data_IF_982762332403
#
_entry.id   IF_982762332403
#
_cell.length_a   1.000
_cell.length_b   1.000
_cell.length_c   1.000
_cell.angle_alpha   90.00
_cell.angle_beta   90.00
_cell.angle_gamma   90.00
#
_symmetry.space_group_name_H-M   'P 1'
#
loop_
_entity.id
_entity.type
_entity.pdbx_description
1 polymer ?
#
# COMPACT_ATOMS: atom_id res chain seq x y z
N UNK A 1 -3.56 78.46 -18.01
CA UNK A 1 -3.22 78.43 -16.88
C UNK A 1 -4.53 77.40 -16.42
N UNK A 2 -4.13 75.65 -16.58
CA UNK A 2 -4.93 74.58 -16.91
C UNK A 2 -6.02 74.50 -15.51
N UNK A 3 -6.82 75.02 -15.54
CA UNK A 3 -7.94 74.01 -14.73
C UNK A 3 -8.29 72.65 -14.18
N UNK A 4 -8.25 72.48 -13.20
CA UNK A 4 -8.68 70.67 -13.15
C UNK A 4 -10.26 70.79 -13.11
N UNK A 5 -10.31 69.49 -13.81
CA UNK A 5 -11.97 68.99 -13.09
C UNK A 5 -11.60 67.27 -12.75
N UNK A 6 -11.51 66.91 -11.69
CA UNK A 6 -11.51 65.66 -11.19
C UNK A 6 -12.79 65.38 -11.64
N UNK A 7 -12.78 64.26 -12.60
CA UNK A 7 -14.01 62.90 -12.29
C UNK A 7 -14.41 61.94 -11.82
N UNK A 8 -14.66 62.06 -10.43
CA UNK A 8 -14.37 60.75 -9.10
C UNK A 8 -15.50 59.19 -10.06
N UNK A 9 -14.60 58.73 -10.44
CA UNK A 9 -14.93 56.98 -10.72
C UNK A 9 -15.02 56.33 -9.63
N UNK A 10 -16.29 55.87 -9.46
CA UNK A 10 -16.45 55.00 -8.18
C UNK A 10 -15.86 52.94 -8.65
N UNK A 11 -14.90 53.18 -8.04
CA UNK A 11 -14.02 51.78 -8.52
C UNK A 11 -15.17 50.75 -7.04
N UNK A 12 -15.82 49.49 -8.02
CA UNK A 12 -16.43 48.49 -6.49
C UNK A 12 -15.10 47.99 -6.43
N UNK A 13 -14.78 47.76 -5.17
CA UNK A 13 -13.88 46.85 -4.03
C UNK A 13 -14.48 45.65 -4.52
N UNK A 14 -13.79 44.74 -5.37
CA UNK A 14 -13.62 43.61 -5.27
C UNK A 14 -13.31 43.05 -3.88
N UNK A 15 -14.27 42.42 -3.51
CA UNK A 15 -14.21 41.53 -2.06
C UNK A 15 -13.94 40.19 -2.53
N UNK A 16 -12.24 40.39 -2.82
CA UNK A 16 -11.63 38.84 -2.92
C UNK A 16 -12.30 37.86 -1.99
N UNK A 17 -13.19 37.02 -2.21
CA UNK A 17 -13.37 36.06 -1.54
C UNK A 17 -12.00 35.37 -0.66
N UNK A 18 -11.48 35.74 0.76
CA UNK A 18 -10.95 34.94 1.08
C UNK A 18 -11.66 33.64 1.52
N UNK A 19 -12.16 32.98 0.93
CA UNK A 19 -12.32 31.70 0.88
C UNK A 19 -11.00 30.94 1.35
N UNK A 20 -10.58 30.96 2.41
CA UNK A 20 -9.41 30.01 3.04
C UNK A 20 -8.97 28.61 2.37
N UNK A 21 -8.37 28.25 1.92
CA UNK A 21 -8.18 27.05 1.32
C UNK A 21 -8.16 26.21 2.64
N UNK A 22 -8.36 26.02 3.54
CA UNK A 22 -8.74 24.89 5.03
C UNK A 22 -10.13 24.67 4.58
N UNK A 23 -10.75 24.57 3.52
CA UNK A 23 -12.29 23.98 3.02
C UNK A 23 -12.04 22.42 1.83
N UNK A 24 -11.39 21.98 1.87
CA UNK A 24 -11.49 20.66 1.38
C UNK A 24 -10.41 19.37 1.11
N UNK A 25 -9.82 19.08 2.47
CA UNK A 25 -9.24 17.68 2.50
C UNK A 25 -10.47 17.07 2.85
N UNK A 26 -10.92 16.16 2.25
CA UNK A 26 -11.88 15.00 2.75
C UNK A 26 -10.80 14.24 3.48
N UNK A 27 -11.43 13.81 4.52
CA UNK A 27 -11.12 13.39 5.36
C UNK A 27 -11.06 11.82 5.11
N UNK A 28 -9.80 11.40 4.64
CA UNK A 28 -9.24 9.88 4.11
C UNK A 28 -9.83 8.72 4.68
N UNK A 29 -10.83 8.44 4.74
CA UNK A 29 -11.38 7.31 5.40
C UNK A 29 -10.34 6.04 5.60
N UNK A 30 -9.71 5.93 6.86
CA UNK A 30 -9.02 4.96 7.38
C UNK A 30 -9.70 3.64 7.71
N UNK A 31 -10.61 3.55 7.72
CA UNK A 31 -11.81 2.54 8.42
C UNK A 31 -11.37 2.22 9.78
N UNK A 32 -11.35 3.40 10.90
CA UNK A 32 -10.68 3.29 11.96
C UNK A 32 -9.14 2.63 12.60
N UNK A 33 -8.66 2.71 11.07
CA UNK A 33 -7.24 2.29 11.21
C UNK A 33 -6.23 3.58 11.25
N UNK A 34 -6.54 4.36 12.26
CA UNK A 34 -5.93 5.69 12.39
C UNK A 34 -3.77 5.66 12.66
N UNK A 35 -3.57 5.97 12.23
CA UNK A 35 -1.84 6.42 12.17
C UNK A 35 -1.80 7.91 12.48
N UNK A 36 -1.58 8.36 13.98
CA UNK A 36 -0.69 9.88 14.50
C UNK A 36 0.31 10.34 13.44
N UNK A 37 -0.15 11.72 13.25
CA UNK A 37 1.04 12.35 12.54
C UNK A 37 2.51 12.08 13.15
N UNK A 38 2.75 11.99 14.40
CA UNK A 38 4.21 11.65 15.19
C UNK A 38 4.59 10.42 14.59
N UNK A 39 3.61 9.34 14.10
CA UNK A 39 4.23 7.48 13.95
C UNK A 39 3.92 7.77 12.54
N UNK A 40 4.25 8.69 11.63
CA UNK A 40 4.39 8.74 10.20
C UNK A 40 5.59 8.67 10.23
N UNK A 41 6.25 7.33 9.58
CA UNK A 41 7.66 7.14 9.23
C UNK A 41 8.42 7.43 8.03
N UNK A 42 7.66 7.54 6.94
CA UNK A 42 7.32 7.49 5.82
C UNK A 42 6.81 7.98 5.27
N UNK A 43 6.92 8.96 4.12
CA UNK A 43 6.31 9.45 3.50
C UNK A 43 5.88 8.71 1.86
N UNK A 44 4.56 9.45 0.99
CA UNK A 44 4.73 9.02 -0.39
C UNK A 44 5.76 9.77 -0.91
N UNK A 45 6.25 8.71 -1.96
CA UNK A 45 7.51 8.87 -2.85
C UNK A 45 7.13 9.14 -4.41
N UNK A 46 7.46 9.75 -5.27
CA UNK A 46 7.21 9.59 -6.63
C UNK A 46 6.59 8.09 -7.37
N UNK A 47 6.48 8.32 -7.91
CA UNK A 47 5.24 7.27 -9.31
C UNK A 47 5.52 6.85 -10.51
N UNK A 48 6.71 6.14 -10.49
CA UNK A 48 7.43 5.68 -11.73
C UNK A 48 7.19 4.87 -12.51
N UNK A 49 6.10 4.03 -11.85
CA UNK A 49 5.40 2.88 -12.49
C UNK A 49 4.02 3.13 -13.32
N UNK A 50 3.71 2.64 -14.28
CA UNK A 50 2.72 2.91 -15.50
C UNK A 50 1.64 3.26 -14.69
N UNK A 51 0.29 3.94 -14.34
CA UNK A 51 -0.94 4.04 -13.72
C UNK A 51 -1.71 4.22 -14.92
N UNK A 52 -2.71 2.76 -15.09
CA UNK A 52 -4.09 2.78 -15.85
C UNK A 52 -5.34 2.62 -15.04
N UNK A 53 -6.28 3.25 -15.98
CA UNK A 53 -7.55 3.38 -15.43
C UNK A 53 -7.81 2.08 -15.66
N UNK A 54 -8.82 1.00 -15.31
CA UNK A 54 -9.17 -0.59 -15.36
C UNK A 54 -10.44 0.00 -16.58
N UNK A 55 -10.79 0.60 -16.52
CA UNK A 55 -11.81 0.84 -18.18
C UNK A 55 -11.47 1.28 -19.16
N UNK A 56 -10.30 1.60 -19.26
CA UNK A 56 -8.72 1.35 -20.56
C UNK A 56 -7.99 0.69 -20.59
N UNK A 57 -8.00 -0.01 -19.44
CA UNK A 57 -6.70 -1.55 -20.03
C UNK A 57 -7.59 -2.84 -20.02
N UNK A 58 -7.71 -3.26 -21.42
CA UNK A 58 -7.91 -4.67 -21.56
C UNK A 58 -6.96 -5.76 -21.05
N UNK A 59 -7.98 -6.70 -21.22
CA UNK A 59 -7.21 -8.07 -20.51
C UNK A 59 -5.91 -8.74 -21.56
N UNK A 60 -6.43 -7.97 -22.95
CA UNK A 60 -5.37 -8.51 -24.26
C UNK A 60 -4.23 -7.39 -23.86
N UNK A 61 -4.18 -6.37 -23.80
CA UNK A 61 -3.39 -5.54 -23.31
C UNK A 61 -2.43 -6.01 -22.24
N UNK A 62 -3.14 -6.10 -21.33
CA UNK A 62 -2.65 -6.29 -20.08
C UNK A 62 -1.51 -7.60 -19.79
N UNK A 63 -2.40 -8.58 -21.19
CA UNK A 63 -1.16 -9.95 -21.54
C UNK A 63 0.00 -9.05 -22.24
N UNK A 64 -0.05 -8.35 -23.47
CA UNK A 64 0.87 -8.08 -23.77
C UNK A 64 2.11 -7.08 -23.32
N UNK A 65 1.37 -6.24 -22.63
CA UNK A 65 2.20 -4.77 -21.91
C UNK A 65 2.84 -5.55 -20.49
N UNK A 66 1.98 -5.89 -19.36
CA UNK A 66 2.71 -6.24 -18.27
C UNK A 66 3.01 -6.99 -18.01
N UNK A 67 1.82 -8.73 -17.86
CA UNK A 67 1.99 -10.00 -17.47
C UNK A 67 3.48 -10.88 -17.44
N UNK A 68 4.14 -10.22 -18.22
CA UNK A 68 5.57 -11.06 -18.53
C UNK A 68 7.09 -9.91 -18.28
N UNK A 69 6.32 -8.44 -18.28
CA UNK A 69 7.49 -7.54 -18.75
C UNK A 69 7.33 -6.23 -17.65
N UNK A 70 6.30 -6.03 -17.19
CA UNK A 70 6.35 -4.31 -16.33
C UNK A 70 5.29 -4.25 -15.05
N UNK A 71 5.59 -4.23 -14.19
CA UNK A 71 4.82 -3.86 -13.13
C UNK A 71 3.73 -2.48 -13.95
N UNK A 72 2.17 -2.51 -12.98
CA UNK A 72 1.38 -1.62 -13.53
C UNK A 72 0.54 -1.36 -12.27
N UNK A 73 0.35 -0.40 -12.05
CA UNK A 73 -0.43 0.21 -10.75
C UNK A 73 -2.09 0.61 -11.82
N UNK A 74 -2.92 0.10 -10.93
CA UNK A 74 -4.50 0.17 -11.64
C UNK A 74 -5.50 0.81 -10.64
N UNK A 75 -5.83 1.42 -11.48
CA UNK A 75 -7.14 1.97 -10.63
C UNK A 75 -8.43 1.69 -11.01
N UNK A 76 -9.62 1.84 -10.08
CA UNK A 76 -10.74 1.24 -10.29
C UNK A 76 -11.40 0.07 -11.08
N UNK A 77 -10.17 -1.32 -10.84
CA UNK A 77 -10.10 -2.45 -11.38
C UNK A 77 -11.29 -2.92 -10.06
N UNK A 78 -11.96 -2.95 -9.36
CA UNK A 78 -12.35 -3.62 -8.29
C UNK A 78 -14.31 -2.82 -7.41
N UNK A 79 -15.13 -2.97 -7.26
CA UNK A 79 -15.80 -2.64 -6.39
C UNK A 79 -15.95 -3.50 -5.14
N UNK A 80 -14.91 -3.06 -3.93
CA UNK A 80 -14.49 -4.13 -3.03
C UNK A 80 -15.76 -3.22 -1.61
N UNK A 81 -16.35 -2.50 -1.79
CA UNK A 81 -17.13 -1.85 -0.49
C UNK A 81 -17.83 -2.95 0.43
N UNK A 82 -18.27 -3.87 0.18
CA UNK A 82 -18.92 -4.76 1.13
C UNK A 82 -17.44 -5.42 1.92
N UNK A 83 -16.22 -5.86 1.17
CA UNK A 83 -14.94 -6.28 1.55
C UNK A 83 -14.18 -4.72 2.89
N UNK A 84 -14.32 -4.04 2.10
CA UNK A 84 -13.86 -2.88 2.86
C UNK A 84 -14.80 -2.60 3.96
N UNK A 85 -16.20 -2.54 3.86
CA UNK A 85 -17.13 -2.62 5.39
C UNK A 85 -16.61 -3.59 6.15
N UNK A 86 -16.73 -4.82 6.05
CA UNK A 86 -15.75 -5.65 6.71
C UNK A 86 -14.72 -5.82 7.31
N UNK A 87 -13.82 -4.79 6.77
CA UNK A 87 -12.25 -4.53 6.96
C UNK A 87 -12.26 -3.59 7.82
N UNK A 88 -13.20 -2.66 8.27
CA UNK A 88 -13.01 -1.63 9.19
C UNK A 88 -12.76 -2.31 10.72
N UNK A 89 -11.96 -1.44 11.03
CA UNK A 89 -11.37 -1.87 12.44
C UNK A 89 -12.67 -2.22 13.14
N UNK A 90 -13.83 -1.89 13.49
CA UNK A 90 -15.02 -2.31 14.52
C UNK A 90 -15.41 -3.44 13.85
N UNK A 91 -15.87 -3.45 12.80
CA UNK A 91 -16.62 -4.67 12.39
C UNK A 91 -14.70 -6.07 12.42
N UNK A 92 -13.88 -5.74 12.19
CA UNK A 92 -13.29 -6.28 12.40
C UNK A 92 -12.78 -7.08 14.12
N UNK A 93 -12.82 -5.81 14.48
CA UNK A 93 -12.83 -6.63 16.15
C UNK A 93 -13.91 -7.37 16.66
N UNK A 94 -15.05 -6.77 16.22
CA UNK A 94 -16.63 -7.24 17.04
C UNK A 94 -16.37 -8.96 16.49
N UNK A 95 -15.46 -9.20 15.13
CA UNK A 95 -16.06 -10.59 14.32
C UNK A 95 -14.97 -11.39 14.59
N UNK A 96 -14.01 -10.93 14.77
CA UNK A 96 -12.37 -11.91 14.57
C UNK A 96 -11.62 -11.73 15.98
N UNK A 97 -11.68 -10.76 16.73
CA UNK A 97 -10.90 -10.77 17.89
C UNK A 97 -10.38 -11.74 18.72
N UNK A 98 -11.10 -12.64 18.95
CA UNK A 98 -10.88 -13.86 19.54
C UNK A 98 -9.77 -15.12 18.66
N UNK A 99 -9.85 -14.60 17.71
CA UNK A 99 -9.62 -15.61 16.51
C UNK A 99 -7.81 -15.54 16.39
N UNK A 100 -7.54 -16.70 15.94
CA UNK A 100 -5.89 -17.00 15.77
C UNK A 100 -5.52 -16.29 14.49
N UNK A 101 -4.23 -15.38 14.15
CA UNK A 101 -3.66 -15.60 13.03
C UNK A 101 -2.32 -15.57 13.13
N UNK A 102 -1.57 -16.06 12.16
CA UNK A 102 -0.10 -16.40 12.29
C UNK A 102 0.26 -14.95 12.15
N UNK A 103 1.67 -14.45 12.18
CA UNK A 103 2.38 -13.36 12.46
C UNK A 103 3.31 -14.21 11.76
N UNK A 104 3.91 -13.42 10.66
CA UNK A 104 5.46 -13.42 10.09
C UNK A 104 6.76 -12.64 10.23
N UNK A 105 7.41 -12.83 10.49
CA UNK A 105 8.55 -11.91 10.59
C UNK A 105 8.88 -11.13 9.25
N UNK A 106 9.11 -9.84 9.63
CA UNK A 106 9.60 -8.56 8.39
C UNK A 106 10.65 -8.53 7.75
N UNK A 107 11.47 -10.07 7.62
CA UNK A 107 12.51 -10.04 6.67
C UNK A 107 12.35 -10.79 5.83
N UNK A 108 13.39 -11.04 4.29
CA UNK A 108 12.83 -11.02 3.03
C UNK A 108 12.49 -12.38 2.47
N UNK A 109 12.85 -13.64 3.94
CA UNK A 109 12.37 -14.85 3.71
C UNK A 109 10.84 -15.15 4.74
N UNK A 110 10.82 -14.50 5.49
CA UNK A 110 9.64 -14.36 6.78
C UNK A 110 9.30 -15.76 7.47
N UNK A 111 10.32 -16.20 7.26
CA UNK A 111 10.39 -18.21 7.93
C UNK A 111 10.04 -18.00 9.42
N UNK A 112 9.99 -17.03 10.19
CA UNK A 112 10.06 -17.03 11.65
C UNK A 112 8.40 -16.86 11.69
N UNK A 113 7.29 -17.53 12.47
CA UNK A 113 5.46 -17.43 12.78
C UNK A 113 5.54 -17.24 14.00
N UNK A 114 4.29 -16.58 14.48
CA UNK A 114 4.01 -16.47 15.67
C UNK A 114 2.47 -16.02 15.55
N UNK A 115 2.15 -17.64 16.36
CA UNK A 115 0.23 -17.61 16.69
C UNK A 115 0.30 -16.87 17.83
N UNK A 116 -1.24 -15.64 17.47
CA UNK A 116 -1.77 -15.09 18.77
C UNK A 116 -3.18 -14.34 18.55
N UNK A 117 -4.04 -14.10 19.04
CA UNK A 117 -5.25 -13.26 18.86
C UNK A 117 -5.22 -12.25 18.02
N UNK A 118 -5.95 -11.88 17.19
CA UNK A 118 -6.13 -10.70 16.58
C UNK A 118 -5.98 -9.46 17.17
N UNK A 119 -6.64 -9.65 18.72
CA UNK A 119 -6.77 -8.59 19.59
C UNK A 119 -5.40 -8.42 20.08
N UNK A 120 -4.46 -9.59 20.51
CA UNK A 120 -3.32 -9.40 21.16
C UNK A 120 -2.17 -8.50 20.01
N UNK A 121 -2.39 -8.87 18.77
CA UNK A 121 -2.21 -8.34 17.64
C UNK A 121 -2.37 -6.90 17.61
N UNK A 122 -3.47 -6.85 17.68
CA UNK A 122 -4.01 -4.85 17.42
C UNK A 122 -3.31 -4.15 18.76
N UNK A 123 -3.54 -5.04 19.73
CA UNK A 123 -3.28 -3.77 21.20
C UNK A 123 -1.79 -4.04 21.36
N UNK A 124 -1.36 -5.13 21.52
CA UNK A 124 -0.16 -5.38 21.96
C UNK A 124 1.36 -5.36 21.31
N UNK A 125 0.97 -5.40 19.52
CA UNK A 125 2.16 -5.69 18.18
C UNK A 125 2.21 -4.91 17.85
N UNK A 126 1.00 -4.35 17.10
CA UNK A 126 1.30 -3.71 15.97
C UNK A 126 1.17 -2.07 16.57
N UNK A 127 2.50 -1.36 15.91
CA UNK A 127 2.89 -0.21 16.81
C UNK A 127 3.58 0.18 14.99
N UNK A 128 4.28 1.55 15.33
CA UNK A 128 5.02 2.48 14.32
C UNK A 128 6.08 1.24 14.42
N UNK A 129 7.33 1.46 13.12
CA UNK A 129 8.66 0.63 13.42
C UNK A 129 9.40 1.31 13.65
N UNK A 130 9.99 0.63 14.44
CA UNK A 130 11.64 1.52 15.00
C UNK A 130 12.83 1.24 13.85
N UNK A 131 13.73 2.50 13.96
CA UNK A 131 14.57 1.79 13.07
C UNK A 131 15.57 1.25 13.97
N UNK A 132 15.90 1.36 14.74
CA UNK A 132 16.79 0.01 15.53
C UNK A 132 16.41 -0.95 15.39
N UNK A 133 14.73 -1.71 15.67
CA UNK A 133 14.56 -2.83 15.30
C UNK A 133 14.95 -3.39 13.75
N UNK A 134 15.26 -4.47 13.63
CA UNK A 134 15.92 -5.59 12.29
C UNK A 134 14.03 -6.42 12.19
N UNK A 135 14.51 -6.35 10.64
CA UNK A 135 13.06 -7.10 10.19
C UNK A 135 13.13 -8.54 10.71
N UNK A 136 14.02 -8.95 11.10
CA UNK A 136 13.71 -10.80 11.28
C UNK A 136 12.97 -10.52 13.14
N UNK A 137 12.95 -9.42 13.82
CA UNK A 137 12.42 -9.34 14.70
C UNK A 137 11.22 -8.49 14.63
N UNK A 138 11.00 -7.77 14.02
CA UNK A 138 9.48 -7.63 13.20
C UNK A 138 8.76 -8.40 12.85
N UNK A 139 7.37 -8.72 13.85
CA UNK A 139 6.32 -9.06 13.35
C UNK A 139 4.90 -8.65 12.65
N UNK A 140 4.68 -8.99 11.74
CA UNK A 140 2.94 -8.58 11.98
C UNK A 140 2.26 -9.45 10.86
N UNK A 141 0.85 -9.15 10.61
CA UNK A 141 0.03 -10.15 9.92
C UNK A 141 0.15 -10.19 8.46
N UNK A 142 1.01 -11.08 8.10
CA UNK A 142 0.22 -10.97 6.37
C UNK A 142 1.08 -12.86 6.09
N UNK A 143 -0.06 -13.14 5.07
CA UNK A 143 -0.21 -14.69 4.21
C UNK A 143 -0.62 -15.61 5.54
N UNK A 144 -0.05 -16.82 5.53
CA UNK A 144 -0.70 -17.86 5.89
C UNK A 144 -1.86 -17.82 7.14
N UNK A 145 -2.74 -17.21 6.20
CA UNK A 145 -4.29 -17.19 6.52
C UNK A 145 -5.14 -18.36 6.97
N UNK A 146 -5.83 -18.63 7.95
CA UNK A 146 -6.52 -19.74 8.07
C UNK A 146 -7.73 -19.43 6.95
N UNK A 147 -7.44 -20.22 6.06
CA UNK A 147 -8.88 -19.62 4.62
C UNK A 147 -9.91 -20.66 5.26
N UNK A 148 -10.01 -21.51 6.41
CA UNK A 148 -11.11 -21.84 6.49
C UNK A 148 -12.44 -20.99 7.93
N UNK A 149 -11.24 -20.28 8.79
CA UNK A 149 -12.03 -19.61 9.13
C UNK A 149 -11.83 -18.41 8.99
N UNK A 150 -11.48 -17.87 7.98
CA UNK A 150 -11.26 -16.08 7.29
C UNK A 150 -12.29 -16.47 6.04
N UNK A 151 -12.63 -17.47 5.64
CA UNK A 151 -13.67 -17.79 4.07
C UNK A 151 -14.71 -16.61 4.32
N UNK A 152 -15.23 -16.90 5.43
CA UNK A 152 -16.43 -15.80 5.26
C UNK A 152 -15.69 -14.08 4.36
N UNK A 153 -15.14 -13.92 4.82
CA UNK A 153 -14.43 -12.59 4.74
C UNK A 153 -13.65 -12.64 2.91
N UNK A 154 -12.93 -13.99 2.60
CA UNK A 154 -12.56 -14.12 1.36
C UNK A 154 -13.51 -14.17 0.01
N UNK A 155 -14.46 -14.97 0.20
CA UNK A 155 -15.72 -15.39 -0.32
C UNK A 155 -16.90 -13.71 -0.95
N UNK A 156 -16.33 -12.28 -0.14
CA UNK A 156 -16.63 -11.36 -0.15
C UNK A 156 -15.88 -10.34 -0.83
N UNK A 157 -14.79 -10.96 -1.31
CA UNK A 157 -13.37 -10.31 -2.08
C UNK A 157 -13.63 -10.56 -3.16
N UNK A 158 -13.79 -9.25 -4.12
CA UNK A 158 -13.42 -9.57 -5.54
C UNK A 158 -12.12 -8.80 -6.18
N UNK A 159 -11.27 -10.23 -6.63
CA UNK A 159 -9.72 -9.59 -7.36
C UNK A 159 -10.14 -8.98 -8.37
N UNK A 160 -8.93 -8.42 -8.72
CA UNK A 160 -8.94 -7.51 -9.96
C UNK A 160 -9.12 -8.40 -11.56
N UNK A 161 -9.49 -7.98 -12.11
CA UNK A 161 -10.07 -8.70 -13.23
C UNK A 161 -9.38 -9.65 -14.30
N UNK A 162 -8.51 -9.30 -14.22
CA UNK A 162 -7.08 -9.65 -15.16
C UNK A 162 -6.50 -10.98 -14.24
N UNK A 163 -5.79 -11.34 -15.29
CA UNK A 163 -5.55 -13.14 -15.26
C UNK A 163 -4.57 -13.80 -16.03
N UNK A 164 -4.08 -14.91 -15.64
CA UNK A 164 -2.79 -15.24 -16.48
C UNK A 164 -2.95 -16.55 -17.43
N UNK A 165 -2.91 -17.48 -18.50
CA UNK A 165 -3.76 -18.60 -18.41
C UNK A 165 -3.27 -19.70 -17.77
N UNK A 166 -3.76 -20.37 -17.40
CA UNK A 166 -3.20 -21.54 -16.43
C UNK A 166 -2.79 -21.52 -15.51
N UNK A 167 -3.07 -20.04 -14.70
CA UNK A 167 -2.81 -19.60 -13.00
C UNK A 167 -4.37 -19.24 -12.52
N UNK A 168 -4.03 -19.87 -11.27
CA UNK A 168 -5.01 -19.71 -9.73
C UNK A 168 -4.82 -18.85 -9.25
N UNK A 169 -5.56 -17.66 -8.22
CA UNK A 169 -5.32 -16.80 -7.21
C UNK A 169 -5.29 -17.37 -5.84
N UNK A 170 -3.93 -16.98 -5.24
CA UNK A 170 -4.95 -17.66 -3.64
C UNK A 170 -4.04 -16.28 -3.14
N UNK A 171 -5.17 -16.40 -1.91
CA UNK A 171 -4.87 -14.70 -1.11
C UNK A 171 -3.84 -14.83 -0.14
N UNK A 172 -3.54 -13.32 0.68
CA UNK A 172 -3.05 -13.40 1.50
C UNK A 172 -3.40 -11.73 1.66
N UNK A 173 -4.06 -11.99 3.10
CA UNK A 173 -4.60 -10.64 3.28
C UNK A 173 -3.92 -10.19 4.48
N UNK A 174 -3.64 -9.37 5.24
CA UNK A 174 -3.01 -8.45 5.90
C UNK A 174 -3.79 -7.15 6.69
N UNK A 175 -2.68 -7.06 7.96
CA UNK A 175 -3.16 -5.67 8.59
C UNK A 175 -1.92 -5.28 9.62
N UNK A 176 -1.32 -4.31 9.06
CA UNK A 176 0.35 -3.73 9.82
C UNK A 176 0.57 -2.61 10.08
N UNK A 177 0.95 -2.45 10.90
CA UNK A 177 1.36 -0.46 11.59
C UNK A 177 2.60 -0.32 10.60
N UNK A 178 1.96 1.29 10.88
CA UNK A 178 3.07 2.31 9.82
C UNK A 178 4.82 1.74 10.02
N UNK A 179 5.52 1.94 9.02
CA UNK A 179 6.34 1.75 8.78
C UNK A 179 7.07 0.51 8.67
N UNK A 180 6.00 -0.63 8.96
CA UNK A 180 6.59 -2.13 8.57
C UNK A 180 6.46 -2.37 7.27
N UNK A 181 6.71 -3.61 6.74
CA UNK A 181 6.97 -4.06 5.24
C UNK A 181 7.78 -4.69 4.74
N UNK A 182 7.95 -6.22 3.93
CA UNK A 182 9.08 -6.89 3.36
C UNK A 182 10.08 -5.90 2.69
N UNK A 183 11.48 -6.60 3.05
CA UNK A 183 12.51 -5.58 2.22
C UNK A 183 12.58 -6.70 0.68
N UNK A 184 13.67 -6.14 0.09
CA UNK A 184 13.28 -6.98 -1.52
C UNK A 184 13.52 -8.50 -1.54
N UNK A 185 12.52 -8.64 -2.25
CA UNK A 185 12.22 -10.63 -2.56
C UNK A 185 12.21 -10.65 -3.76
N UNK A 186 11.53 -11.64 -4.65
CA UNK A 186 11.10 -12.19 -5.83
C UNK A 186 10.30 -13.56 -5.03
N UNK A 187 9.09 -13.92 -6.26
CA UNK A 187 8.53 -15.14 -6.01
C UNK A 187 7.33 -15.02 -7.58
N UNK A 188 6.42 -15.85 -7.97
CA UNK A 188 5.61 -15.68 -8.49
C UNK A 188 4.71 -14.35 -8.94
N UNK A 189 4.44 -14.36 -9.79
CA UNK A 189 3.35 -12.73 -10.64
C UNK A 189 2.07 -12.85 -9.46
N UNK A 190 1.76 -11.33 -9.34
CA UNK A 190 0.41 -11.25 -8.51
C UNK A 190 0.32 -9.68 -8.31
N UNK A 191 -0.94 -9.69 -7.73
CA UNK A 191 -1.59 -8.33 -7.46
C UNK A 191 -1.74 -8.25 -5.76
N UNK A 192 -1.33 -6.73 -5.36
CA UNK A 192 -1.64 -6.07 -3.88
C UNK A 192 -2.61 -5.24 -3.99
N UNK A 193 -3.70 -5.20 -3.60
CA UNK A 193 -4.64 -3.85 -3.41
C UNK A 193 -4.57 -3.50 -1.58
N UNK A 194 -4.70 -1.93 -1.68
CA UNK A 194 -4.89 -1.31 -0.24
C UNK A 194 -5.90 -1.50 -0.27
N UNK A 195 -7.02 -1.85 1.37
CA UNK A 195 -8.19 -1.73 1.38
C UNK A 195 -8.44 -0.37 2.29
N UNK A 196 -7.17 0.09 3.27
CA UNK A 196 -7.25 1.19 3.74
C UNK A 196 -5.52 1.41 4.21
N UNK A 197 -5.11 2.58 4.42
CA UNK A 197 -3.69 3.26 4.53
C UNK A 197 -3.37 3.25 3.32
N UNK A 198 -2.18 3.28 2.92
CA UNK A 198 -1.28 3.29 1.83
C UNK A 198 0.09 2.42 1.96
N UNK A 199 0.50 2.02 0.55
CA UNK A 199 1.18 1.07 0.87
C UNK A 199 2.38 1.66 -0.38
N UNK A 200 3.98 1.80 0.07
CA UNK A 200 5.06 2.02 -1.02
C UNK A 200 5.60 1.34 -1.67
N UNK A 201 5.57 0.67 -2.76
CA UNK A 201 6.23 -0.39 -3.35
C UNK A 201 7.90 0.23 -4.33
N UNK A 202 8.93 -0.76 -3.89
CA UNK A 202 10.06 -0.31 -4.62
C UNK A 202 10.16 -1.22 -5.99
N UNK A 203 10.72 -1.61 -6.87
CA UNK A 203 10.82 -2.66 -8.09
C UNK A 203 11.84 -2.17 -9.05
N UNK A 204 12.37 -3.42 -8.74
CA UNK A 204 13.51 -3.95 -10.32
C UNK A 204 13.23 -5.19 -11.20
N UNK A 205 13.40 -5.08 -12.46
CA UNK A 205 13.50 -5.89 -13.19
C UNK A 205 14.48 -7.29 -12.80
N UNK A 206 13.73 -8.40 -12.96
CA UNK A 206 14.69 -9.52 -12.57
C UNK A 206 16.33 -10.24 -12.59
N UNK A 207 16.66 -9.01 -13.79
CA UNK A 207 17.91 -8.99 -14.14
C UNK A 207 19.09 -7.87 -13.16
N UNK A 208 18.02 -7.02 -12.89
CA UNK A 208 19.03 -6.11 -11.90
C UNK A 208 18.74 -6.14 -10.07
N UNK A 209 19.69 -7.20 -9.68
CA UNK A 209 19.68 -7.60 -8.24
C UNK A 209 20.01 -6.04 -6.94
N UNK A 210 18.82 -5.51 -6.16
CA UNK A 210 18.94 -4.78 -5.92
C UNK A 210 20.13 -4.84 -4.22
N UNK A 211 21.23 -3.95 -4.05
CA UNK A 211 21.46 -3.61 -2.97
C UNK A 211 20.56 -3.49 -1.59
N UNK A 212 21.15 -4.59 -0.77
CA UNK A 212 20.20 -4.27 0.52
C UNK A 212 20.44 -5.71 1.44
N UNK A 213 20.36 -5.56 2.83
CA UNK A 213 20.67 -6.71 3.67
C UNK A 213 18.88 -6.73 3.79
N UNK A 214 19.15 -8.51 4.13
CA UNK A 214 17.59 -9.26 3.64
C UNK A 214 17.28 -9.04 5.14
N UNK A 215 17.90 -9.07 6.40
CA UNK A 215 17.39 -8.82 7.71
C UNK A 215 17.09 -7.85 8.26
N UNK A 216 17.61 -6.75 7.38
CA UNK A 216 17.17 -5.52 7.66
C UNK A 216 15.07 -4.84 7.74
N UNK A 217 14.53 -3.63 7.88
CA UNK A 217 13.52 -3.50 7.20
C UNK A 217 13.47 -2.89 5.99
N UNK A 218 12.15 -2.29 5.30
CA UNK A 218 12.66 -1.74 4.27
C UNK A 218 12.23 0.04 4.72
N UNK A 219 11.97 0.54 5.61
CA UNK A 219 12.12 1.47 6.68
C UNK A 219 13.41 2.05 6.41
N UNK A 220 14.74 1.05 6.94
CA UNK A 220 15.68 0.95 7.60
C UNK A 220 16.42 1.48 6.07
N UNK A 221 16.24 0.54 4.88
CA UNK A 221 17.09 0.54 3.68
C UNK A 221 16.45 2.00 3.01
N UNK A 222 15.37 2.12 2.98
CA UNK A 222 14.71 3.67 2.84
C UNK A 222 15.51 4.53 3.15
N UNK A 223 15.87 4.74 4.55
CA UNK A 223 16.23 6.24 5.70
C UNK A 223 17.81 5.72 5.69
N UNK A 224 18.56 4.87 5.18
CA UNK A 224 19.70 4.60 5.13
C UNK A 224 20.41 4.57 4.06
N UNK A 225 19.57 3.62 3.06
CA UNK A 225 20.98 3.25 2.27
C UNK A 225 20.05 3.88 0.86
N UNK A 226 18.63 3.92 0.77
CA UNK A 226 18.34 4.72 -1.14
C UNK A 226 18.55 5.76 -1.02
N UNK A 227 18.71 6.88 -0.10
CA UNK A 227 19.49 8.41 -0.53
C UNK A 227 21.23 7.76 -0.64
N UNK A 228 21.32 6.94 -0.52
CA UNK A 228 22.87 6.95 -0.92
C UNK A 228 23.58 5.93 -1.94
N UNK A 229 22.20 5.80 -3.27
CA UNK A 229 22.13 4.78 -4.22
C UNK A 229 22.22 5.92 -5.24
N UNK A 230 23.53 5.60 -6.38
CA UNK A 230 22.87 6.39 -7.76
C UNK A 230 21.92 6.38 -8.37
N UNK A 231 21.81 7.55 -8.81
CA UNK A 231 20.80 7.58 -9.58
C UNK A 231 20.35 6.56 -10.52
N UNK A 232 20.94 5.63 -11.38
CA UNK A 232 20.95 4.83 -12.31
C UNK A 232 20.49 3.66 -11.17
N UNK A 233 20.74 3.98 -10.19
CA UNK A 233 20.46 2.50 -8.95
C UNK A 233 19.30 2.49 -8.36
N UNK A 234 18.71 3.55 -8.66
CA UNK A 234 17.22 3.66 -8.28
C UNK A 234 16.20 2.71 -8.52
N UNK A 235 15.34 2.06 -7.74
CA UNK A 235 14.53 1.67 -8.00
C UNK A 235 13.45 1.82 -8.70
N UNK A 236 11.47 1.38 -9.66
CA UNK A 236 11.43 1.83 -10.10
C UNK A 236 10.18 2.07 -8.68
N UNK A 237 9.80 2.94 -8.59
CA UNK A 237 8.55 3.02 -7.57
C UNK A 237 7.37 3.79 -7.48
N UNK A 238 6.17 3.17 -6.26
CA UNK A 238 4.89 3.89 -6.38
C UNK A 238 4.12 3.71 -5.61
N UNK A 239 4.13 4.84 -4.69
CA UNK A 239 2.45 4.49 -3.62
C UNK A 239 1.62 4.86 -3.75
N UNK A 240 0.83 3.24 -3.68
CA UNK A 240 -0.55 2.91 -4.25
C UNK A 240 -1.44 3.37 -2.63
N UNK A 241 -2.22 3.62 -2.86
CA UNK A 241 -3.68 4.67 -2.21
C UNK A 241 -4.88 3.02 -1.98
N UNK A 242 -5.95 3.79 -0.85
CA UNK A 242 -6.91 2.93 -0.67
C UNK A 242 -7.71 2.24 -2.39
N UNK A 243 -7.91 1.55 -2.56
CA UNK A 243 -8.29 0.85 -3.64
C UNK A 243 -7.67 0.78 -4.92
N UNK A 244 -6.40 1.24 -4.87
CA UNK A 244 -5.71 0.72 -5.82
C UNK A 244 -4.53 -0.44 -5.94
N UNK A 245 -4.56 -1.03 -7.14
CA UNK A 245 -4.21 -2.20 -7.26
C UNK A 245 -2.48 -1.97 -7.88
N UNK A 246 -1.42 -2.69 -7.47
CA UNK A 246 -0.25 -3.15 -8.02
C UNK A 246 -0.15 -4.71 -8.44
N UNK A 247 0.19 -4.75 -10.08
CA UNK A 247 0.74 -6.04 -10.38
C UNK A 247 2.02 -5.82 -10.73
N UNK A 248 2.95 -7.21 -9.97
CA UNK A 248 4.19 -7.39 -10.14
C UNK A 248 4.22 -8.65 -10.98
N UNK A 249 5.24 -8.93 -12.04
CA UNK A 249 5.39 -10.01 -13.06
C UNK A 249 6.19 -10.78 -12.37
N UNK A 250 6.67 -12.61 -12.93
CA UNK A 250 6.69 -12.98 -12.39
C UNK A 250 9.00 -12.80 -11.94
N UNK A 251 9.19 -12.93 -10.88
CA UNK A 251 10.43 -12.78 -10.28
C UNK A 251 10.91 -11.21 -10.90
N UNK A 252 9.85 -10.49 -10.59
CA UNK A 252 10.29 -9.07 -10.16
C UNK A 252 10.32 -8.65 -8.38
N UNK A 253 11.81 -8.20 -8.45
CA UNK A 253 11.87 -7.99 -7.36
C UNK A 253 11.07 -6.79 -6.54
N UNK A 254 10.89 -7.06 -5.61
CA UNK A 254 9.73 -5.74 -4.86
C UNK A 254 9.80 -5.71 -3.26
N UNK A 255 10.22 -4.58 -3.16
CA UNK A 255 10.26 -4.59 -1.16
C UNK A 255 8.77 -3.15 -1.14
N UNK A 256 8.27 -3.53 -0.18
CA UNK A 256 7.19 -3.00 0.35
C UNK A 256 7.36 -2.03 1.42
N UNK A 257 6.34 -1.39 1.89
CA UNK A 257 6.47 -0.15 3.18
C UNK A 257 4.88 0.08 3.32
N UNK A 258 4.60 -0.35 4.43
CA UNK A 258 3.20 0.26 4.95
C UNK A 258 3.58 1.86 5.15
N UNK A 259 3.14 2.85 4.82
CA UNK A 259 3.31 4.37 5.31
C UNK A 259 2.22 4.67 6.47
N UNK A 260 1.19 3.89 6.41
CA UNK A 260 0.48 4.00 7.26
C UNK A 260 -0.35 2.79 8.09
N UNK A 261 -0.83 2.82 9.05
CA UNK A 261 -1.66 1.60 9.57
C UNK A 261 -2.54 1.25 8.12
N UNK A 262 -2.34 -0.22 7.64
CA UNK A 262 -2.71 -0.65 6.51
C UNK A 262 -3.58 -2.11 6.58
N UNK A 263 -4.46 -1.76 5.99
CA UNK A 263 -5.14 -2.95 5.77
C UNK A 263 -5.21 -3.37 4.30
N UNK A 264 -4.63 -4.69 3.98
CA UNK A 264 -4.12 -4.62 2.63
C UNK A 264 -4.55 -6.48 2.23
N UNK A 265 -4.28 -6.61 0.64
CA UNK A 265 -5.12 -7.78 0.45
C UNK A 265 -3.91 -8.40 -1.22
N UNK A 266 -3.24 -9.46 -1.19
CA UNK A 266 -2.75 -9.87 -2.47
C UNK A 266 -3.30 -11.12 -2.70
N UNK A 267 -2.83 -11.26 -4.37
CA UNK A 267 -3.48 -12.16 -4.97
C UNK A 267 -2.26 -13.09 -5.59
N UNK A 268 -1.50 -14.30 -4.58
CA UNK A 268 -0.75 -14.90 -6.16
C UNK A 268 -0.99 -15.53 -6.50
N UNK A 269 -0.46 -15.67 -7.95
CA UNK A 269 -0.45 -16.48 -8.88
C UNK A 269 0.03 -17.99 -8.96
N UNK A 270 -0.36 -18.77 -9.27
CA UNK A 270 0.34 -20.14 -9.47
C UNK A 270 -0.06 -21.10 -9.92
#
# INVERSE_FOLDING_TARGET
MRLFYLSILLIPLRLRSILTEENRKAEIDDGGWFTEEKDKLAFPGPCDIEVRDAAGLTQEEFLQRYAFDAPVVIRGATDNKIFQNECRKDAMMKKYATKTIRLSSANTHSYRKADVTLDYYVTQVMKPQSLDTWGNETFYWFGDNNITEWQALFDIYRPPPYFLPGMTGAYSFGLAGAGTGVPFHFHGPGFGEVVFGRKRWFMYPPHKTPHFHPNQTTLHWLVKDYQELHPLDKPLECTINQGEIIYFPDRWWHGTLNIDTSVFISTFLG
#
